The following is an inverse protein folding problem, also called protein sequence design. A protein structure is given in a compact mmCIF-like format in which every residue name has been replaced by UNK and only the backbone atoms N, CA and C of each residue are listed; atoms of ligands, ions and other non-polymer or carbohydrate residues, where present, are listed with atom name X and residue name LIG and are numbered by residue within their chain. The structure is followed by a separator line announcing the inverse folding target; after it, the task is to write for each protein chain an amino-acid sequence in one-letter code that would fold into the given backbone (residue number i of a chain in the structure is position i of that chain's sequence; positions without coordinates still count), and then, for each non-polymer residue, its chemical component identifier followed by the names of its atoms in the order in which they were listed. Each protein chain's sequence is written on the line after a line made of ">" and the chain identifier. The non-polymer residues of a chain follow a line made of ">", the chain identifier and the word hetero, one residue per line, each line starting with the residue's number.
data_IF_914618522570
#
_entry.id   IF_914618522570
#
_cell.length_a   1.000
_cell.length_b   1.000
_cell.length_c   1.000
_cell.angle_alpha   90.00
_cell.angle_beta   90.00
_cell.angle_gamma   90.00
#
_symmetry.space_group_name_H-M   'P 1'
#
loop_
_entity.id
_entity.type
_entity.pdbx_description
1 polymer ?
#
# COMPACT_ATOMS: atom_id res chain seq x y z
N UNK A 1 22.60 0.15 -20.12
CA UNK A 1 21.26 -0.78 -19.82
C UNK A 1 20.84 -0.17 -18.73
N UNK A 2 20.20 0.25 -18.13
CA UNK A 2 19.29 0.39 -16.45
C UNK A 2 18.44 -0.65 -16.64
N UNK A 3 18.33 -2.02 -15.76
CA UNK A 3 17.62 -2.93 -15.50
C UNK A 3 16.82 -2.35 -14.30
N UNK A 4 15.52 -1.88 -14.72
CA UNK A 4 14.97 -1.13 -13.41
C UNK A 4 14.15 -2.32 -13.54
N UNK A 5 14.12 -3.48 -12.42
CA UNK A 5 13.40 -4.20 -12.20
C UNK A 5 11.85 -3.54 -11.91
N UNK A 6 10.75 -4.17 -12.76
CA UNK A 6 9.65 -3.66 -12.86
C UNK A 6 8.98 -3.65 -11.42
N UNK A 7 8.31 -2.40 -11.45
CA UNK A 7 7.77 -2.24 -9.77
C UNK A 7 6.90 -3.61 -8.78
N UNK A 8 6.05 -4.02 -10.12
CA UNK A 8 5.40 -4.96 -9.95
C UNK A 8 5.71 -5.88 -9.08
N UNK A 9 7.12 -6.35 -9.77
CA UNK A 9 8.35 -7.34 -9.72
C UNK A 9 8.73 -6.89 -8.16
N UNK A 10 9.11 -5.73 -7.67
CA UNK A 10 9.37 -5.25 -6.66
C UNK A 10 8.16 -5.87 -5.49
N UNK A 11 7.39 -5.56 -5.69
CA UNK A 11 5.74 -5.43 -4.92
C UNK A 11 6.08 -6.95 -4.44
N UNK A 12 6.01 -7.67 -5.63
CA UNK A 12 5.41 -9.08 -5.27
C UNK A 12 6.74 -10.04 -5.11
N UNK A 13 7.91 -9.65 -4.46
CA UNK A 13 9.02 -10.05 -4.21
C UNK A 13 9.19 -9.97 -3.24
N UNK A 14 8.69 -8.86 -2.28
CA UNK A 14 8.36 -8.13 -0.65
C UNK A 14 7.40 -9.11 -0.45
N UNK A 15 6.34 -9.05 -0.93
CA UNK A 15 5.69 -10.03 -0.47
C UNK A 15 5.65 -11.47 -0.47
N UNK A 16 6.50 -12.36 -1.20
CA UNK A 16 6.90 -13.22 -1.17
C UNK A 16 8.18 -14.01 0.44
N UNK A 17 8.81 -12.53 0.22
CA UNK A 17 9.74 -12.66 0.89
C UNK A 17 9.38 -12.49 2.02
N UNK A 18 7.86 -11.85 2.58
CA UNK A 18 7.08 -12.01 3.91
C UNK A 18 6.39 -13.13 4.08
N UNK A 19 5.62 -13.81 3.22
CA UNK A 19 5.24 -15.37 3.50
C UNK A 19 6.43 -16.35 4.24
N UNK A 20 7.56 -16.02 3.69
CA UNK A 20 8.83 -17.03 4.42
C UNK A 20 8.49 -17.18 5.60
N UNK A 21 7.91 -16.25 6.78
CA UNK A 21 7.76 -15.73 7.99
C UNK A 21 6.50 -16.26 8.14
N UNK A 22 5.52 -15.84 7.06
CA UNK A 22 3.76 -16.12 7.72
C UNK A 22 3.17 -16.52 6.68
N UNK A 23 3.07 -18.05 6.49
CA UNK A 23 2.38 -18.70 5.14
C UNK A 23 0.70 -18.62 5.13
N UNK A 24 0.42 -18.69 6.43
CA UNK A 24 -1.21 -19.01 6.42
C UNK A 24 -1.91 -17.74 5.85
N UNK A 25 -1.39 -16.46 5.99
CA UNK A 25 -2.13 -15.31 5.78
C UNK A 25 -1.38 -14.70 4.17
N UNK A 26 -0.75 -15.61 3.39
CA UNK A 26 -0.09 -14.79 2.23
C UNK A 26 -1.17 -15.06 1.08
N UNK A 27 -1.82 -15.96 0.77
CA UNK A 27 -2.93 -15.94 -0.42
C UNK A 27 -4.13 -15.09 -0.39
N UNK A 28 -4.17 -14.38 0.94
CA UNK A 28 -5.50 -13.43 1.05
C UNK A 28 -4.49 -12.29 0.69
N UNK A 29 -3.21 -11.92 1.59
CA UNK A 29 -2.52 -10.60 0.98
C UNK A 29 -2.36 -10.63 -0.61
N UNK A 30 -2.02 -11.49 -1.00
CA UNK A 30 -1.58 -11.56 -2.34
C UNK A 30 -2.67 -11.31 -2.59
N UNK A 31 -3.76 -11.87 -2.83
CA UNK A 31 -4.91 -11.41 -3.50
C UNK A 31 -5.27 -10.18 -3.38
N UNK A 32 -5.41 -9.64 -2.28
CA UNK A 32 -5.74 -7.95 -2.40
C UNK A 32 -4.77 -7.07 -2.66
N UNK A 33 -3.99 -7.64 -2.67
CA UNK A 33 -2.05 -5.99 -2.78
C UNK A 33 -2.42 -6.61 -4.65
N UNK A 34 -2.57 -7.52 -5.61
CA UNK A 34 -2.68 -7.85 -6.67
C UNK A 34 -4.22 -6.95 -6.61
N UNK A 35 -5.38 -7.62 -6.35
CA UNK A 35 -6.33 -6.88 -6.54
C UNK A 35 -6.59 -5.10 -6.71
N UNK A 36 -5.31 -4.49 -5.60
CA UNK A 36 -5.02 -2.91 -5.57
C UNK A 36 -4.35 -2.37 -7.25
N UNK A 37 -3.16 -3.47 -7.22
CA UNK A 37 -2.71 -2.85 -8.12
C UNK A 37 -3.12 -2.82 -9.37
N UNK A 38 -3.54 -4.17 -9.99
CA UNK A 38 -3.80 -4.26 -11.52
C UNK A 38 -5.31 -3.78 -11.56
N UNK A 39 -6.37 -3.67 -10.76
CA UNK A 39 -7.15 -2.95 -11.09
C UNK A 39 -7.91 -1.84 -11.06
N UNK A 40 -7.49 -0.86 -11.61
CA UNK A 40 -7.60 0.61 -11.80
C UNK A 40 -9.09 1.29 -11.09
N UNK A 41 -9.84 0.23 -11.41
CA UNK A 41 -11.00 1.17 -11.83
C UNK A 41 -11.82 -0.04 -10.38
N UNK A 42 -11.40 -0.16 -9.65
CA UNK A 42 -11.94 -1.03 -8.00
C UNK A 42 -13.35 -0.11 -7.96
N UNK A 43 -14.75 -1.29 -7.73
CA UNK A 43 -15.85 -0.74 -6.72
C UNK A 43 -15.50 -0.76 -5.57
N UNK A 44 -16.70 0.33 -5.08
CA UNK A 44 -16.27 0.75 -3.30
C UNK A 44 -16.88 -0.72 -2.65
N UNK A 45 -15.78 -1.13 -1.82
CA UNK A 45 -16.62 -2.28 -1.29
C UNK A 45 -17.47 -1.95 0.02
N UNK A 46 -18.14 -2.95 0.38
CA UNK A 46 -19.21 -2.87 1.67
C UNK A 46 -18.52 -2.41 2.72
N UNK A 47 -17.18 -3.12 3.44
CA UNK A 47 -16.57 -2.96 4.27
C UNK A 47 -15.40 -1.97 4.04
N UNK A 48 -14.89 -1.71 5.33
CA UNK A 48 -13.51 -0.96 5.50
C UNK A 48 -12.48 -2.21 5.18
N UNK A 49 -11.58 -1.77 3.76
CA UNK A 49 -10.72 -2.89 3.77
C UNK A 49 -9.38 -3.05 4.72
N UNK A 50 -9.49 -2.00 5.50
CA UNK A 50 -8.30 -1.87 6.91
C UNK A 50 -8.90 -2.84 8.39
N UNK A 51 -9.80 -2.58 8.78
CA UNK A 51 -10.47 -2.91 9.86
C UNK A 51 -11.89 -3.51 10.01
N UNK A 52 -12.83 -3.58 8.76
CA UNK A 52 -14.29 -4.29 8.30
C UNK A 52 -14.75 -3.31 9.29
N UNK A 53 -14.96 -2.29 9.02
CA UNK A 53 -15.98 -1.17 9.88
C UNK A 53 -16.93 -0.98 8.49
N UNK A 54 -18.03 -1.13 8.60
CA UNK A 54 -19.14 -0.73 7.57
C UNK A 54 -19.58 1.07 7.62
N UNK A 55 -18.79 1.75 8.25
CA UNK A 55 -19.65 3.04 8.69
C UNK A 55 -18.76 4.38 7.68
N UNK A 56 -19.65 4.77 6.80
CA UNK A 56 -18.81 6.16 6.08
C UNK A 56 -17.51 5.75 5.55
N UNK A 57 -18.06 4.96 4.23
CA UNK A 57 -16.88 4.20 3.49
C UNK A 57 -16.66 5.28 2.67
N UNK A 58 -14.95 5.75 1.92
CA UNK A 58 -14.79 6.58 1.17
C UNK A 58 -13.88 5.72 0.29
N UNK A 59 -13.24 6.18 -0.96
CA UNK A 59 -12.29 5.65 -1.44
C UNK A 59 -11.08 6.09 -1.04
N UNK A 60 -10.08 5.60 -1.15
CA UNK A 60 -8.97 6.46 -0.76
C UNK A 60 -7.81 6.34 -1.81
N UNK A 61 -7.39 6.92 -2.13
CA UNK A 61 -6.03 6.47 -3.24
C UNK A 61 -5.00 6.26 -2.78
N UNK A 62 -4.25 5.30 -3.54
CA UNK A 62 -3.23 4.91 -2.27
C UNK A 62 -1.94 5.57 -2.81
N UNK A 63 -1.73 6.44 -4.15
CA UNK A 63 -0.50 6.83 -4.05
C UNK A 63 -1.00 8.31 -4.01
N UNK A 64 -2.45 8.90 -3.58
CA UNK A 64 -2.69 10.50 -3.76
C UNK A 64 -3.94 10.75 -4.68
N UNK A 65 -4.29 11.13 -4.52
CA UNK A 65 -5.24 11.56 -6.18
C UNK A 65 -4.94 12.11 -7.47
N UNK A 66 -3.77 12.91 -7.48
CA UNK A 66 -3.17 13.58 -8.51
C UNK A 66 -1.94 12.53 -9.31
N UNK A 67 -2.00 11.16 -8.72
CA UNK A 67 -0.69 10.08 -8.82
C UNK A 67 -0.86 8.71 -9.33
N UNK A 68 -2.16 8.62 -9.17
CA UNK A 68 -2.49 7.07 -9.72
C UNK A 68 -4.27 6.91 -9.30
N UNK A 69 -4.96 5.94 -9.67
CA UNK A 69 -5.81 5.64 -10.13
C UNK A 69 -6.56 4.46 -9.15
N UNK A 70 -5.26 3.64 -7.95
CA UNK A 70 -5.07 2.88 -7.06
C UNK A 70 -5.75 3.15 -6.01
N UNK A 71 -6.93 2.29 -5.59
CA UNK A 71 -7.86 3.07 -4.41
C UNK A 71 -8.10 2.06 -3.96
N UNK A 72 -8.21 2.13 -2.99
CA UNK A 72 -9.16 1.05 -1.44
C UNK A 72 -9.97 1.80 -0.66
N UNK A 73 -11.06 1.05 -0.17
CA UNK A 73 -12.51 1.36 0.84
C UNK A 73 -11.77 1.43 2.02
N UNK A 74 -11.97 2.56 2.06
CA UNK A 74 -11.39 2.88 3.85
C UNK A 74 -12.67 3.47 4.62
N UNK A 75 -13.00 3.31 6.06
CA UNK A 75 -14.09 3.61 6.91
C UNK A 75 -13.39 5.50 6.54
N UNK A 76 -14.20 6.44 7.43
CA UNK A 76 -13.49 7.71 7.42
C UNK A 76 -12.42 7.83 8.66
N UNK A 77 -12.09 6.82 9.55
CA UNK A 77 -11.50 7.19 10.18
C UNK A 77 -9.89 6.51 10.05
N UNK A 78 -10.33 5.15 9.22
CA UNK A 78 -9.19 5.00 8.34
C UNK A 78 -8.53 5.85 7.60
N UNK A 79 -9.32 6.55 6.76
CA UNK A 79 -9.17 7.55 5.40
C UNK A 79 -8.46 8.80 6.13
N UNK A 80 -9.16 9.08 7.20
CA UNK A 80 -8.32 10.70 7.59
C UNK A 80 -7.13 10.38 8.17
N UNK A 81 -6.58 9.01 8.88
CA UNK A 81 -5.26 8.63 9.27
C UNK A 81 -4.53 8.73 7.84
N UNK A 82 -4.78 7.78 7.36
CA UNK A 82 -3.83 7.29 5.89
C UNK A 82 -3.67 9.29 5.50
N UNK A 83 -4.58 9.49 5.20
CA UNK A 83 -4.26 11.09 4.61
C UNK A 83 -3.60 12.19 5.37
N UNK A 84 -3.49 12.36 6.59
CA UNK A 84 -2.62 12.72 7.17
C UNK A 84 -1.17 12.23 7.39
N UNK A 85 -1.15 10.84 6.88
CA UNK A 85 0.31 9.87 6.87
C UNK A 85 0.49 11.17 5.29
N UNK A 86 0.10 10.81 4.12
CA UNK A 86 0.01 11.39 2.75
C UNK A 86 0.78 12.61 2.62
N UNK A 87 0.25 13.40 3.73
CA UNK A 87 0.10 15.10 3.98
C UNK A 87 1.49 15.13 4.40
N UNK A 88 2.72 14.13 5.10
CA UNK A 88 3.67 14.03 5.23
C UNK A 88 4.85 13.69 4.27
N UNK A 89 4.42 13.04 3.19
CA UNK A 89 5.21 12.99 1.79
C UNK A 89 5.95 13.83 1.54
N UNK A 90 5.02 14.87 1.54
CA UNK A 90 6.50 16.44 0.66
C UNK A 90 7.63 16.74 0.93
N UNK A 91 7.90 16.84 2.17
CA UNK A 91 9.43 17.20 2.99
C UNK A 91 10.44 16.38 2.37
N UNK A 92 9.65 14.48 2.01
CA UNK A 92 11.13 13.77 2.29
C UNK A 92 10.98 13.32 0.81
N UNK A 93 10.53 13.93 -0.32
CA UNK A 93 10.47 13.37 -1.50
C UNK A 93 11.03 14.60 -3.10
N UNK A 94 11.77 15.76 -1.80
CA UNK A 94 12.42 16.90 -2.73
C UNK A 94 13.53 16.53 -3.69
N UNK A 95 13.43 15.58 -4.71
CA UNK A 95 14.01 15.21 -6.03
C UNK A 95 12.78 15.69 -7.05
N UNK A 96 12.86 17.03 -7.47
CA UNK A 96 11.72 17.84 -8.21
C UNK A 96 11.88 18.09 -9.62
N UNK A 97 12.67 16.49 -9.98
CA UNK A 97 12.92 16.05 -11.19
C UNK A 97 12.77 14.61 -11.44
N UNK A 98 11.80 13.88 -10.43
CA UNK A 98 11.57 12.60 -10.80
C UNK A 98 9.85 12.53 -10.57
N UNK A 99 9.22 12.47 -11.63
CA UNK A 99 7.68 11.76 -11.90
C UNK A 99 7.77 10.26 -11.20
N UNK A 100 8.43 10.15 -9.83
CA UNK A 100 8.47 9.23 -8.97
C UNK A 100 7.08 8.35 -8.70
N UNK A 101 6.06 8.63 -9.18
CA UNK A 101 4.78 7.88 -9.25
C UNK A 101 4.93 6.57 -8.24
N UNK A 102 5.95 5.77 -8.63
CA UNK A 102 6.41 4.34 -8.15
C UNK A 102 6.60 3.88 -6.60
N UNK A 103 7.03 5.55 -6.38
CA UNK A 103 7.55 5.76 -4.88
C UNK A 103 6.34 5.85 -4.10
N UNK A 104 5.36 6.88 -4.74
CA UNK A 104 4.53 6.98 -4.30
C UNK A 104 3.46 5.49 -3.74
N UNK A 105 2.90 4.75 -4.65
CA UNK A 105 2.55 3.58 -4.43
C UNK A 105 3.24 2.47 -3.72
N UNK A 106 4.48 2.54 -3.40
CA UNK A 106 5.30 1.67 -2.17
C UNK A 106 4.87 2.24 -0.76
N UNK A 107 5.26 3.48 -1.14
CA UNK A 107 4.65 4.46 0.34
C UNK A 107 3.38 4.45 0.69
N UNK A 108 2.11 4.34 -0.25
CA UNK A 108 1.17 4.53 0.01
C UNK A 108 0.88 2.69 0.61
N UNK A 109 1.02 1.81 0.17
CA UNK A 109 1.11 0.20 0.17
C UNK A 109 1.38 0.09 2.07
N UNK A 110 2.51 0.71 1.92
CA UNK A 110 3.50 0.67 3.61
C UNK A 110 2.05 1.63 4.65
N UNK A 111 1.85 2.26 3.89
CA UNK A 111 0.82 3.35 5.22
C UNK A 111 -0.08 2.39 5.28
N UNK A 112 -1.08 1.68 4.66
CA UNK A 112 -2.06 1.43 4.17
C UNK A 112 -1.77 0.20 4.98
N UNK A 113 -0.51 -1.34 4.89
CA UNK A 113 -0.24 -2.27 5.59
C UNK A 113 0.21 -1.96 6.67
N UNK A 114 0.80 -1.28 7.27
CA UNK A 114 0.82 -0.76 8.59
C UNK A 114 -0.20 -0.48 9.43
N UNK A 115 -1.14 0.26 8.58
CA UNK A 115 -2.60 0.76 9.29
C UNK A 115 -3.49 -0.44 9.45
N UNK A 116 -3.21 -1.54 8.33
CA UNK A 116 -4.18 -2.71 8.69
C UNK A 116 -3.79 -3.81 9.46
N UNK A 117 -2.54 -4.33 9.41
CA UNK A 117 -1.81 -4.57 10.96
C UNK A 117 -2.21 -4.34 12.14
N UNK A 118 -1.91 -2.46 12.62
CA UNK A 118 -2.31 -2.02 13.36
C UNK A 118 -4.30 -2.25 14.05
N UNK A 119 -4.57 -2.51 12.74
CA UNK A 119 -6.31 -2.93 13.67
C UNK A 119 -6.54 -4.53 13.38
N UNK A 120 -5.93 -5.16 12.78
CA UNK A 120 -6.45 -6.61 12.41
C UNK A 120 -5.50 -7.89 13.44
N UNK A 121 -4.08 -6.87 13.59
CA UNK A 121 -2.93 -8.39 13.43
C UNK A 121 -2.51 -9.05 13.06
N UNK A 122 -3.05 -9.18 11.63
CA UNK A 122 -2.74 -9.61 10.58
C UNK A 122 -0.67 -9.51 10.21
N UNK A 123 0.23 -10.45 10.73
CA UNK A 123 1.35 -10.04 10.84
C UNK A 123 2.42 -10.23 9.03
N UNK A 124 1.79 -10.63 8.33
CA UNK A 124 1.97 -10.54 7.18
C UNK A 124 2.19 -9.18 6.72
N UNK A 125 0.80 -8.41 6.89
CA UNK A 125 0.99 -7.01 6.33
C UNK A 125 2.07 -6.05 6.98
N UNK A 126 2.60 -6.40 8.36
CA UNK A 126 3.50 -6.04 8.55
C UNK A 126 5.08 -5.85 7.84
N UNK A 127 5.23 -7.59 7.74
CA UNK A 127 5.71 -7.82 7.51
C UNK A 127 6.49 -7.60 5.90
N UNK A 128 5.19 -7.65 5.10
CA UNK A 128 5.24 -6.92 4.20
C UNK A 128 5.54 -5.39 3.65
N UNK A 129 5.21 -4.45 4.73
CA UNK A 129 5.74 -3.14 4.56
C UNK A 129 7.17 -3.30 5.30
N UNK A 130 7.87 -3.96 6.12
CA UNK A 130 9.05 -3.80 5.90
C UNK A 130 9.85 -4.27 5.28
N UNK A 131 9.70 -5.66 4.30
CA UNK A 131 10.34 -6.01 3.15
C UNK A 131 10.03 -4.67 1.94
N UNK A 132 9.04 -3.77 1.89
CA UNK A 132 8.92 -2.72 0.86
C UNK A 132 9.69 -1.64 1.31
N UNK A 133 10.01 -1.47 3.01
CA UNK A 133 10.71 -0.48 2.84
C UNK A 133 12.19 -0.75 3.56
N UNK A 134 12.66 -2.23 3.53
CA UNK A 134 14.12 -2.71 3.27
C UNK A 134 14.11 -2.17 1.63
N UNK A 135 13.74 -2.37 0.97
CA UNK A 135 14.04 -2.13 -0.83
C UNK A 135 14.26 -0.68 -0.75
N UNK A 136 13.62 0.50 0.39
CA UNK A 136 14.26 1.54 0.35
C UNK A 136 15.41 2.57 0.36
N UNK A 137 16.52 1.71 0.83
CA UNK A 137 17.84 2.50 1.12
C UNK A 137 18.27 3.19 -0.02
N UNK A 138 18.26 4.68 -0.19
CA UNK A 138 18.80 5.69 -0.60
C UNK A 138 20.40 4.81 -1.00
N UNK A 139 20.98 4.12 -1.44
CA UNK A 139 22.12 4.66 -2.35
C UNK A 139 22.34 5.43 -3.39
#
# INVERSE_FOLDING_TARGET
>A
MNNQIPLSSRIYDSLFKAKETVDNEYQEALDWITDIIENAERPKAKECEICSSNKKLELHHVRGCENGNEVITACHECHVKLTAKQRLWYPSCHDINTENNDAYLIRGLIDICESKYQKTGKEIFKRFAEKLTEGFSYE
#
